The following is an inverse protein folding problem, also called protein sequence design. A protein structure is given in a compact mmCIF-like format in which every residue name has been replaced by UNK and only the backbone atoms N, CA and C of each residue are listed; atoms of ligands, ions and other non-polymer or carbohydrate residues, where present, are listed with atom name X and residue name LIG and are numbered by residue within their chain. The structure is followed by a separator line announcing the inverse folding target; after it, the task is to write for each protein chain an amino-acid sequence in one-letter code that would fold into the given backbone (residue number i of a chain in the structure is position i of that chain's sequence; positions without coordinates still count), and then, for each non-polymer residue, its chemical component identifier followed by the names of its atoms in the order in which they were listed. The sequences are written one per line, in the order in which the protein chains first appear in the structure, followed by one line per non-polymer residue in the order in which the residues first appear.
data_IF_757429154806
#
_entry.id   IF_757429154806
#
_cell.length_a   1.000
_cell.length_b   1.000
_cell.length_c   1.000
_cell.angle_alpha   90.00
_cell.angle_beta   90.00
_cell.angle_gamma   90.00
#
_symmetry.space_group_name_H-M   'P 1'
#
loop_
_entity.id
_entity.type
_entity.pdbx_description
1 polymer ?
#
# COMPACT_ATOMS: atom_id res chain seq x y z
N UNK A 1 9.65 3.90 -26.07
CA UNK A 1 8.23 5.00 -25.80
C UNK A 1 8.59 5.65 -24.93
N UNK A 2 8.21 7.03 -25.26
CA UNK A 2 8.26 7.66 -24.24
C UNK A 2 7.41 7.89 -22.97
N UNK A 3 7.83 8.73 -21.50
CA UNK A 3 7.29 8.59 -20.09
C UNK A 3 5.59 8.68 -20.23
N UNK A 4 5.38 10.13 -21.27
CA UNK A 4 4.27 10.94 -21.39
C UNK A 4 3.36 9.56 -22.38
N UNK A 5 3.44 9.15 -23.16
CA UNK A 5 3.33 7.92 -24.12
C UNK A 5 2.38 6.42 -23.08
N UNK A 6 3.58 6.38 -22.19
CA UNK A 6 2.63 5.46 -21.59
C UNK A 6 1.88 5.56 -20.83
N UNK A 7 1.92 6.77 -19.97
CA UNK A 7 1.18 7.82 -18.89
C UNK A 7 -0.11 7.60 -20.02
N UNK A 8 -0.35 8.22 -20.99
CA UNK A 8 -1.46 8.02 -21.57
C UNK A 8 -2.12 6.92 -21.96
N UNK A 9 -0.96 5.72 -22.41
CA UNK A 9 -1.34 4.30 -22.79
C UNK A 9 -2.40 4.14 -21.76
N UNK A 10 -1.69 4.13 -20.55
CA UNK A 10 -2.28 2.97 -19.40
C UNK A 10 -3.67 4.21 -18.93
N UNK A 11 -3.81 5.43 -19.08
CA UNK A 11 -4.84 6.03 -18.77
C UNK A 11 -5.96 6.03 -19.78
N UNK A 12 -5.56 5.49 -20.91
CA UNK A 12 -6.65 5.26 -21.72
C UNK A 12 -7.57 3.60 -21.64
N UNK A 13 -6.27 2.39 -21.66
CA UNK A 13 -6.27 1.56 -21.27
C UNK A 13 -7.19 1.25 -19.66
N UNK A 14 -6.89 2.02 -18.70
CA UNK A 14 -7.59 2.18 -17.47
C UNK A 14 -9.32 2.84 -17.86
N UNK A 15 -9.40 3.69 -18.75
CA UNK A 15 -10.31 4.64 -19.09
C UNK A 15 -11.47 3.23 -19.53
N UNK A 16 -10.99 2.51 -20.35
CA UNK A 16 -11.71 1.42 -21.38
C UNK A 16 -12.15 0.47 -20.37
N UNK A 17 -11.33 -0.13 -19.36
CA UNK A 17 -11.73 -1.31 -18.57
C UNK A 17 -12.96 -0.73 -17.77
N UNK A 18 -12.71 0.62 -17.14
CA UNK A 18 -13.25 1.53 -16.30
C UNK A 18 -14.87 1.73 -16.69
N UNK A 19 -14.90 2.05 -18.39
CA UNK A 19 -16.46 1.91 -19.07
C UNK A 19 -17.36 0.63 -19.11
N UNK A 20 -16.12 -0.49 -19.37
CA UNK A 20 -16.52 -1.74 -19.54
C UNK A 20 -17.06 -2.49 -18.13
N UNK A 21 -16.40 -2.25 -17.01
CA UNK A 21 -16.82 -2.50 -15.80
C UNK A 21 -17.89 -1.94 -14.99
N UNK A 22 -17.81 -0.54 -15.50
CA UNK A 22 -19.44 0.28 -15.34
C UNK A 22 -20.94 0.02 -16.20
N UNK A 23 -20.11 -0.72 -17.50
CA UNK A 23 -21.38 -1.62 -17.71
C UNK A 23 -22.17 -3.15 -17.18
N UNK A 24 -20.81 -3.66 -16.97
CA UNK A 24 -21.39 -4.61 -16.43
C UNK A 24 -21.89 -4.46 -14.95
N UNK A 25 -21.70 -4.01 -14.24
CA UNK A 25 -22.46 -3.41 -13.08
C UNK A 25 -23.36 -3.00 -13.30
N UNK A 26 -23.71 -2.14 -14.12
CA UNK A 26 -25.41 -1.89 -14.58
C UNK A 26 -26.45 -2.79 -15.23
N UNK A 27 -25.41 -3.38 -15.32
CA UNK A 27 -26.10 -5.12 -15.91
C UNK A 27 -26.56 -6.20 -14.91
N UNK A 28 -26.06 -6.37 -13.79
CA UNK A 28 -26.17 -6.88 -12.63
C UNK A 28 -27.76 -7.30 -12.58
N UNK A 29 -28.11 -8.18 -12.74
CA UNK A 29 -30.09 -8.57 -11.48
C UNK A 29 -29.53 -9.41 -10.59
N UNK A 30 -30.37 -9.33 -9.48
CA UNK A 30 -30.30 -10.23 -8.70
C UNK A 30 -30.93 -11.27 -8.72
N UNK A 31 -30.50 -12.69 -8.91
CA UNK A 31 -31.46 -13.89 -8.90
C UNK A 31 -30.83 -14.86 -7.75
N UNK A 32 -31.82 -15.57 -7.60
CA UNK A 32 -31.59 -16.98 -6.38
C UNK A 32 -31.36 -16.12 -4.78
N UNK A 33 -30.68 -16.91 -4.17
CA UNK A 33 -30.66 -16.98 -2.98
C UNK A 33 -29.00 -15.99 -2.29
N UNK A 34 -28.54 -15.40 -1.40
CA UNK A 34 -27.52 -14.87 -0.68
C UNK A 34 -26.72 -16.01 -0.03
N UNK A 35 -25.82 -16.32 -0.35
CA UNK A 35 -24.91 -17.15 0.33
C UNK A 35 -23.33 -16.29 0.66
N UNK A 36 -23.88 -15.75 1.29
CA UNK A 36 -22.72 -14.56 2.29
C UNK A 36 -21.72 -15.83 2.67
N UNK A 37 -22.33 -16.94 3.50
CA UNK A 37 -20.89 -17.44 4.14
C UNK A 37 -20.10 -18.10 3.04
N UNK A 38 -20.67 -18.85 2.57
CA UNK A 38 -20.18 -19.47 1.29
C UNK A 38 -19.19 -18.88 0.06
N UNK A 39 -19.55 -17.49 -0.04
CA UNK A 39 -19.16 -16.78 -1.03
C UNK A 39 -17.87 -16.01 -0.32
N UNK A 40 -18.16 -15.54 0.71
CA UNK A 40 -16.96 -15.62 1.72
C UNK A 40 -16.18 -16.40 2.00
N UNK A 41 -16.30 -17.98 2.16
CA UNK A 41 -15.19 -18.68 2.39
C UNK A 41 -14.35 -18.68 0.90
N UNK A 42 -15.11 -19.28 -0.12
CA UNK A 42 -14.49 -19.54 -1.04
C UNK A 42 -13.29 -18.20 -1.45
N UNK A 43 -13.56 -17.17 -1.30
CA UNK A 43 -12.84 -15.87 -1.39
C UNK A 43 -11.91 -15.83 -0.45
N UNK A 44 -12.06 -16.21 0.97
CA UNK A 44 -10.62 -16.51 1.85
C UNK A 44 -9.51 -17.38 1.36
N UNK A 45 -10.45 -18.94 0.85
CA UNK A 45 -9.68 -19.80 0.29
C UNK A 45 -8.65 -19.58 -0.81
N UNK A 46 -9.36 -18.67 -1.87
CA UNK A 46 -8.76 -18.28 -2.70
C UNK A 46 -7.51 -16.71 -1.89
N UNK A 47 -7.80 -16.17 -1.74
CA UNK A 47 -6.31 -15.32 -0.80
C UNK A 47 -5.77 -16.50 -0.08
N UNK A 48 -6.01 -17.16 0.71
CA UNK A 48 -4.84 -17.88 1.60
C UNK A 48 -4.03 -18.99 0.18
N UNK A 49 -4.47 -19.28 -0.56
CA UNK A 49 -3.51 -19.74 -1.85
C UNK A 49 -3.10 -18.81 -2.45
N UNK A 50 -3.56 -17.50 -2.52
CA UNK A 50 -3.12 -16.32 -3.56
C UNK A 50 -1.58 -15.80 -3.24
N UNK A 51 -0.17 -15.58 -3.85
CA UNK A 51 0.59 -14.97 -3.43
C UNK A 51 0.79 -13.89 -3.56
N UNK A 52 -0.50 -13.29 -4.33
CA UNK A 52 -0.71 -11.63 -4.17
C UNK A 52 -1.20 -10.98 -3.14
N UNK A 53 -0.63 -9.32 -3.16
CA UNK A 53 -1.53 -8.92 -2.48
C UNK A 53 -3.26 -8.67 -2.83
N UNK A 54 -4.19 -8.08 -2.35
CA UNK A 54 -5.44 -8.46 -2.81
C UNK A 54 -6.01 -7.51 -2.00
N UNK A 55 -6.79 -6.76 -2.06
CA UNK A 55 -7.82 -6.30 -1.53
C UNK A 55 -9.59 -6.05 -1.71
N UNK A 56 -10.36 -6.94 -1.05
CA UNK A 56 -11.30 -7.36 -1.26
C UNK A 56 -12.75 -6.63 -0.27
N UNK A 57 -13.70 -6.01 -1.49
CA UNK A 57 -14.34 -5.42 -0.86
C UNK A 57 -16.21 -6.26 -0.92
N UNK A 58 -16.84 -6.65 0.32
CA UNK A 58 -17.80 -7.50 0.47
C UNK A 58 -19.12 -6.13 1.09
N UNK A 59 -19.60 -6.05 0.25
CA UNK A 59 -21.21 -4.82 0.29
C UNK A 59 -22.27 -6.02 0.40
N UNK A 60 -22.96 -5.90 1.91
CA UNK A 60 -24.08 -7.11 2.53
C UNK A 60 -24.80 -5.97 2.99
N UNK A 61 -25.74 -6.40 3.30
CA UNK A 61 -27.20 -6.21 4.29
C UNK A 61 -26.53 -6.88 5.33
N UNK A 62 -25.98 -8.00 5.68
CA UNK A 62 -25.78 -9.05 6.70
C UNK A 62 -26.58 -10.24 6.72
N UNK A 63 -27.51 -10.80 5.82
CA UNK A 63 -28.41 -11.90 5.87
C UNK A 63 -27.90 -12.51 4.88
N UNK A 64 -27.72 -13.63 5.30
CA UNK A 64 -27.44 -15.36 4.49
C UNK A 64 -29.12 -15.59 4.29
N UNK A 65 -29.56 -15.80 2.58
CA UNK A 65 -30.86 -16.35 3.04
C UNK A 65 -30.40 -17.90 2.55
N UNK A 66 -29.57 -18.29 2.43
CA UNK A 66 -29.13 -19.62 1.52
C UNK A 66 -29.02 -20.52 3.65
N UNK A 67 -28.93 -20.09 4.61
CA UNK A 67 -28.87 -20.26 5.66
C UNK A 67 -28.23 -21.45 5.87
N UNK A 68 -27.37 -21.99 5.62
CA UNK A 68 -26.38 -23.25 5.33
C UNK A 68 -25.60 -23.24 6.67
N UNK A 69 -25.71 -23.82 7.30
CA UNK A 69 -24.95 -24.17 8.64
C UNK A 69 -23.34 -24.65 8.59
N UNK A 70 -23.52 -25.28 7.25
CA UNK A 70 -22.40 -26.03 7.13
C UNK A 70 -20.67 -24.88 6.56
N UNK A 71 -21.67 -24.28 5.40
CA UNK A 71 -20.45 -22.81 5.34
C UNK A 71 -20.33 -21.78 5.65
N UNK A 72 -21.36 -21.94 6.88
CA UNK A 72 -20.86 -20.75 8.61
C UNK A 72 -19.93 -21.47 9.36
N UNK A 73 -19.73 -22.83 9.71
CA UNK A 73 -18.97 -23.36 10.17
C UNK A 73 -17.60 -23.72 9.51
N UNK A 74 -17.68 -23.76 8.10
CA UNK A 74 -15.98 -23.88 7.32
C UNK A 74 -15.72 -22.63 7.45
N UNK A 75 -16.39 -21.58 7.32
CA UNK A 75 -15.60 -20.13 7.27
C UNK A 75 -15.37 -19.31 8.63
N UNK A 76 -16.07 -20.12 9.52
CA UNK A 76 -15.71 -19.72 10.98
C UNK A 76 -13.88 -20.34 11.11
N UNK A 77 -14.00 -21.41 10.71
CA UNK A 77 -12.88 -22.32 11.10
C UNK A 77 -11.97 -22.15 10.21
N UNK A 78 -11.98 -21.10 9.07
CA UNK A 78 -11.22 -20.70 8.07
C UNK A 78 -10.37 -19.25 8.65
N UNK A 79 -11.54 -18.71 9.07
CA UNK A 79 -10.88 -17.22 9.49
C UNK A 79 -10.44 -17.02 10.89
N UNK A 80 -10.49 -18.56 11.64
CA UNK A 80 -9.72 -18.85 13.09
C UNK A 80 -8.51 -19.00 12.27
N UNK A 81 -8.25 -20.13 11.36
CA UNK A 81 -7.15 -21.24 11.26
C UNK A 81 -6.17 -20.14 10.22
N UNK A 82 -6.89 -18.83 9.72
CA UNK A 82 -6.06 -18.06 8.32
C UNK A 82 -4.24 -17.81 9.27
N UNK A 83 -3.77 -17.99 8.20
CA UNK A 83 -1.68 -17.97 8.22
C UNK A 83 -1.47 -16.37 8.50
N UNK A 84 -0.56 -16.17 9.18
CA UNK A 84 -0.08 -14.91 9.49
C UNK A 84 -0.28 -13.93 8.64
N UNK A 85 0.64 -14.61 7.26
CA UNK A 85 1.11 -14.10 5.92
C UNK A 85 0.08 -13.47 5.06
N UNK A 86 -1.28 -14.66 5.47
CA UNK A 86 -2.29 -14.17 4.03
C UNK A 86 -2.94 -13.05 4.75
N UNK A 87 -2.75 -13.19 6.35
CA UNK A 87 -3.41 -11.79 6.98
C UNK A 87 -2.90 -10.68 7.02
N UNK A 88 -1.65 -11.11 6.89
CA UNK A 88 -0.64 -9.63 6.61
C UNK A 88 -0.36 -9.15 5.03
N UNK A 89 -0.59 -10.20 4.00
CA UNK A 89 -0.98 -9.96 2.81
C UNK A 89 -2.57 -8.85 2.21
N UNK A 90 -2.94 -9.19 2.32
CA UNK A 90 -4.26 -8.97 2.25
C UNK A 90 -5.22 -7.87 3.24
N UNK A 91 -6.17 -7.26 2.65
CA UNK A 91 -7.65 -6.72 3.36
C UNK A 91 -8.62 -6.59 2.85
N UNK A 92 -9.43 -7.10 3.95
CA UNK A 92 -10.69 -7.54 3.44
C UNK A 92 -11.98 -6.97 3.99
N UNK A 93 -12.86 -6.27 3.93
CA UNK A 93 -13.50 -4.92 4.25
C UNK A 93 -14.66 -5.58 4.05
N UNK A 94 -15.45 -5.27 5.07
CA UNK A 94 -17.23 -5.54 5.13
C UNK A 94 -17.59 -4.41 4.95
N UNK A 95 -18.42 -4.44 4.72
CA UNK A 95 -19.34 -3.14 4.06
C UNK A 95 -21.17 -3.39 4.46
N UNK A 96 -21.51 -2.55 5.19
CA UNK A 96 -22.88 -3.10 5.31
C UNK A 96 -23.41 -2.15 5.05
N UNK A 97 -24.88 -2.58 3.95
CA UNK A 97 -25.52 -2.03 3.29
C UNK A 97 -27.09 -2.01 4.60
N UNK A 98 -27.04 -1.15 5.15
CA UNK A 98 -28.19 -1.60 5.95
C UNK A 98 -27.93 -1.98 7.93
N UNK A 99 -28.07 -3.66 7.82
CA UNK A 99 -28.05 -4.07 9.12
C UNK A 99 -26.44 -4.21 9.40
N UNK A 100 -25.96 -4.47 10.90
CA UNK A 100 -24.67 -4.17 11.52
C UNK A 100 -24.10 -6.15 11.12
N UNK A 101 -24.62 -6.62 10.65
CA UNK A 101 -24.62 -8.05 10.42
C UNK A 101 -24.07 -9.33 11.65
N UNK A 102 -23.67 -10.03 11.27
CA UNK A 102 -23.43 -11.44 12.34
C UNK A 102 -22.20 -10.91 13.00
N UNK A 103 -22.12 -11.77 14.19
CA UNK A 103 -20.42 -11.69 14.42
C UNK A 103 -19.54 -12.11 13.72
N UNK A 104 -19.83 -13.44 13.14
CA UNK A 104 -18.80 -13.98 11.84
C UNK A 104 -18.44 -12.87 10.77
N UNK A 105 -19.17 -12.67 10.20
CA UNK A 105 -18.80 -11.02 8.78
C UNK A 105 -18.29 -10.11 9.45
N UNK A 106 -17.89 -9.58 10.92
CA UNK A 106 -17.34 -8.82 11.58
C UNK A 106 -16.46 -9.25 11.96
N UNK A 107 -16.05 -10.51 12.52
CA UNK A 107 -15.10 -11.03 12.63
C UNK A 107 -13.89 -11.57 11.44
N UNK A 108 -14.75 -11.76 10.16
CA UNK A 108 -13.93 -11.88 9.08
C UNK A 108 -13.18 -10.37 8.65
N UNK A 109 -13.67 -9.55 8.60
CA UNK A 109 -12.70 -7.81 8.87
C UNK A 109 -11.64 -7.88 9.85
N UNK A 110 -12.33 -7.91 11.03
CA UNK A 110 -11.15 -7.78 12.11
C UNK A 110 -9.68 -8.82 12.03
N UNK A 111 -9.93 -9.86 11.41
CA UNK A 111 -9.01 -10.98 10.86
C UNK A 111 -8.09 -9.99 10.36
N UNK A 112 -8.30 -9.08 9.24
CA UNK A 112 -7.30 -8.70 8.53
C UNK A 112 -7.37 -7.25 8.93
N UNK A 113 -7.34 -6.76 10.15
CA UNK A 113 -7.37 -5.40 10.86
C UNK A 113 -7.79 -4.54 9.86
N UNK A 114 -8.52 -4.48 9.23
CA UNK A 114 -10.03 -3.73 8.36
C UNK A 114 -11.29 -3.07 9.25
N UNK A 115 -11.18 -1.77 8.79
CA UNK A 115 -12.40 -1.43 8.81
C UNK A 115 -13.61 -1.54 8.66
N UNK A 116 -14.78 -1.72 9.55
CA UNK A 116 -16.10 -2.24 9.54
C UNK A 116 -16.87 -0.61 8.45
N UNK A 117 -17.41 -1.10 6.98
CA UNK A 117 -17.80 0.11 6.70
C UNK A 117 -19.32 0.26 6.93
N UNK A 118 -20.24 1.67 7.29
CA UNK A 118 -21.77 1.78 7.00
C UNK A 118 -22.07 2.73 6.47
N UNK A 119 -22.84 2.13 5.27
CA UNK A 119 -23.51 2.74 4.20
C UNK A 119 -24.03 3.85 4.37
N UNK A 120 -25.12 3.78 5.26
CA UNK A 120 -25.19 4.69 5.94
C UNK A 120 -24.98 5.72 7.18
N UNK A 121 -23.86 5.55 7.50
CA UNK A 121 -22.98 6.63 8.29
C UNK A 121 -22.80 8.15 7.67
N UNK A 122 -23.06 9.38 8.72
CA UNK A 122 -23.49 10.61 8.11
C UNK A 122 -21.57 10.80 7.24
N UNK A 123 -20.67 10.14 7.21
CA UNK A 123 -19.02 10.72 6.74
C UNK A 123 -19.02 9.62 5.17
N UNK A 124 -20.02 8.72 5.49
CA UNK A 124 -20.04 7.69 4.20
C UNK A 124 -20.59 8.26 3.23
N UNK A 125 -21.97 8.92 3.55
CA UNK A 125 -22.73 9.80 2.60
C UNK A 125 -22.47 10.81 2.25
N UNK A 126 -21.99 11.06 2.94
CA UNK A 126 -20.98 12.99 2.86
C UNK A 126 -20.18 12.15 1.65
N UNK A 127 -19.25 11.52 1.69
CA UNK A 127 -18.48 11.08 1.04
C UNK A 127 -18.39 11.07 -0.61
N UNK A 128 -19.86 9.92 -0.49
CA UNK A 128 -20.22 9.48 -2.18
C UNK A 128 -20.38 10.38 -2.82
N UNK A 129 -21.03 11.49 -2.33
CA UNK A 129 -21.50 12.94 -2.94
C UNK A 129 -20.76 13.75 -3.90
N UNK A 130 -19.44 13.36 -3.44
CA UNK A 130 -18.30 13.90 -3.30
C UNK A 130 -16.59 13.53 -4.11
N UNK A 131 -16.32 12.86 -5.14
CA UNK A 131 -15.17 12.27 -5.73
C UNK A 131 -14.24 12.67 -4.69
N UNK A 132 -13.73 13.77 -4.80
CA UNK A 132 -12.59 14.36 -3.63
C UNK A 132 -12.59 13.80 -2.37
N UNK A 133 -13.79 14.17 -1.61
CA UNK A 133 -14.11 13.51 -0.57
C UNK A 133 -14.11 11.83 -0.40
N UNK A 134 -14.67 11.65 -1.52
CA UNK A 134 -14.90 9.74 -1.26
C UNK A 134 -13.19 9.32 -1.52
N UNK A 135 -12.05 9.74 -2.07
CA UNK A 135 -10.74 9.60 -2.03
C UNK A 135 -10.47 9.60 -1.08
N UNK A 136 -10.71 10.70 -0.17
CA UNK A 136 -9.94 10.90 1.10
C UNK A 136 -10.69 9.91 2.25
N UNK A 137 -11.82 9.70 2.02
CA UNK A 137 -12.55 9.04 3.21
C UNK A 137 -12.51 7.40 2.82
N UNK A 138 -12.05 6.94 1.42
CA UNK A 138 -11.13 5.69 1.11
C UNK A 138 -9.69 5.85 1.77
N UNK A 139 -8.81 6.68 1.50
CA UNK A 139 -7.85 7.10 1.86
C UNK A 139 -7.57 6.74 3.56
N UNK A 140 -8.10 7.62 4.30
CA UNK A 140 -8.26 7.34 6.00
C UNK A 140 -8.36 5.78 6.09
N UNK A 141 -8.95 5.38 5.56
CA UNK A 141 -9.41 4.01 5.94
C UNK A 141 -8.84 2.79 5.00
N UNK A 142 -7.68 2.90 4.52
CA UNK A 142 -7.23 2.40 3.62
C UNK A 142 -7.81 1.60 2.86
N UNK A 143 -8.80 1.97 2.01
CA UNK A 143 -9.97 0.85 1.41
C UNK A 143 -9.03 0.07 -0.02
N UNK A 144 -8.27 1.22 -0.43
CA UNK A 144 -6.97 0.74 -1.19
C UNK A 144 -5.81 0.50 -1.15
N UNK A 145 -5.45 0.44 0.12
CA UNK A 145 -4.14 0.53 0.43
C UNK A 145 -3.45 -1.29 -0.08
N UNK A 146 -2.37 -0.80 -0.87
CA UNK A 146 -1.57 -2.64 -0.87
C UNK A 146 -0.41 -2.84 -0.05
N UNK A 147 -0.01 -3.86 0.46
CA UNK A 147 0.94 -4.40 1.68
C UNK A 147 1.56 -4.58 0.57
N UNK A 148 3.24 -4.01 0.21
CA UNK A 148 4.21 -4.41 0.06
C UNK A 148 5.69 -5.28 0.50
N UNK A 149 5.95 -5.88 0.80
CA UNK A 149 6.76 -6.27 1.43
C UNK A 149 8.25 -5.96 0.76
N UNK A 150 8.84 -5.36 1.22
CA UNK A 150 10.32 -4.12 1.22
C UNK A 150 11.48 -4.94 1.83
N UNK A 151 12.68 -5.53 1.18
CA UNK A 151 13.72 -6.05 1.57
C UNK A 151 14.42 -5.20 1.51
N UNK A 152 15.54 -4.59 2.17
CA UNK A 152 16.67 -4.12 2.28
C UNK A 152 18.03 -4.58 3.20
N UNK A 153 19.00 -4.41 2.13
CA UNK A 153 20.29 -5.43 2.52
C UNK A 153 21.52 -4.03 2.16
N UNK A 154 21.76 -4.18 3.46
CA UNK A 154 23.03 -3.11 3.94
C UNK A 154 24.49 -3.80 4.23
N UNK A 155 25.16 -4.50 3.30
CA UNK A 155 26.60 -5.09 3.32
C UNK A 155 26.09 -7.00 3.91
N UNK A 156 27.05 -7.10 4.79
CA UNK A 156 26.66 -8.86 4.47
C UNK A 156 26.20 -9.12 5.77
N UNK A 157 25.09 -8.31 6.43
CA UNK A 157 24.24 -8.28 7.55
C UNK A 157 22.47 -8.18 6.70
N UNK A 158 22.28 -9.20 6.53
CA UNK A 158 20.32 -8.97 5.60
C UNK A 158 19.28 -8.16 7.11
N UNK A 159 18.98 -7.20 7.02
CA UNK A 159 18.28 -6.75 8.28
C UNK A 159 16.83 -6.39 7.71
N UNK A 160 15.19 -7.24 7.45
CA UNK A 160 14.54 -7.54 6.77
C UNK A 160 13.33 -7.77 7.50
N UNK A 161 12.50 -6.63 7.05
CA UNK A 161 10.92 -6.62 6.80
C UNK A 161 10.24 -5.76 7.41
N UNK A 162 10.22 -4.72 6.20
CA UNK A 162 9.14 -3.33 6.18
C UNK A 162 8.31 -4.10 5.58
N UNK A 163 7.04 -3.63 6.21
CA UNK A 163 5.67 -3.91 5.04
C UNK A 163 5.08 -2.85 4.82
N UNK A 164 5.71 -2.01 4.00
CA UNK A 164 5.14 -0.86 2.75
C UNK A 164 3.62 -1.27 2.64
N UNK A 165 2.49 0.15 3.39
CA UNK A 165 1.31 0.52 2.86
C UNK A 165 1.67 0.78 1.78
N UNK A 166 1.11 0.67 0.32
CA UNK A 166 1.04 2.17 -0.57
C UNK A 166 -0.59 2.14 -0.62
N UNK A 167 -0.44 3.15 -0.17
CA UNK A 167 -1.81 3.83 -0.88
C UNK A 167 -2.48 4.29 -1.83
N UNK A 168 -3.05 3.20 -2.65
CA UNK A 168 -3.21 3.56 -4.05
C UNK A 168 -4.20 5.22 -4.43
N UNK A 169 -4.22 5.73 -3.41
CA UNK A 169 -5.00 7.03 -3.30
C UNK A 169 -3.70 8.07 -3.74
N UNK A 170 -2.82 7.70 -3.85
CA UNK A 170 -1.53 8.51 -4.95
C UNK A 170 -0.75 8.39 -3.55
N UNK A 171 -0.70 8.56 -2.49
CA UNK A 171 0.01 8.95 -0.86
C UNK A 171 1.67 7.54 -0.90
N UNK A 172 2.36 7.95 -1.38
CA UNK A 172 3.79 7.27 -0.80
C UNK A 172 3.97 7.22 0.32
N UNK A 173 4.05 5.78 1.03
CA UNK A 173 4.30 6.41 2.13
C UNK A 173 5.87 6.35 2.86
N UNK A 174 6.71 6.82 3.18
CA UNK A 174 8.04 7.15 3.29
C UNK A 174 8.28 5.72 4.27
N UNK A 175 9.47 4.95 3.87
CA UNK A 175 10.35 4.20 4.53
C UNK A 175 10.57 4.76 5.71
N UNK A 176 11.01 3.94 7.11
CA UNK A 176 11.91 4.37 8.36
C UNK A 176 12.87 4.64 7.88
N UNK A 177 13.56 5.57 8.28
CA UNK A 177 15.04 5.84 8.00
C UNK A 177 15.96 4.55 8.45
N UNK A 178 17.33 4.06 7.55
CA UNK A 178 18.02 2.77 7.78
C UNK A 178 19.28 3.88 8.04
N UNK A 179 20.47 3.61 9.07
CA UNK A 179 21.76 4.08 9.11
C UNK A 179 22.53 3.13 7.62
N UNK A 180 23.09 3.54 7.27
CA UNK A 180 24.10 3.00 5.86
C UNK A 180 25.48 2.97 6.40
N UNK A 181 26.59 1.88 6.60
CA UNK A 181 27.57 2.34 6.49
C UNK A 181 28.42 2.91 5.37
N UNK A 182 29.41 3.66 5.51
CA UNK A 182 30.00 3.96 4.83
C UNK A 182 30.62 2.75 4.01
N UNK A 183 30.76 3.02 2.35
CA UNK A 183 31.30 1.89 1.65
C UNK A 183 30.23 0.61 1.43
N UNK A 184 28.99 0.61 2.20
CA UNK A 184 28.21 -0.28 1.71
C UNK A 184 27.02 0.18 0.71
N UNK A 185 26.78 -1.11 -0.25
CA UNK A 185 25.11 -1.09 -0.97
C UNK A 185 24.40 -0.92 -0.44
N UNK A 186 23.09 -0.32 -0.38
CA UNK A 186 22.04 -0.39 -0.09
C UNK A 186 21.52 -1.49 -1.30
N UNK A 187 20.54 -2.22 -1.13
CA UNK A 187 19.29 -2.83 -2.12
C UNK A 187 18.13 -3.19 -1.73
N UNK A 188 17.29 -2.62 -2.28
CA UNK A 188 16.09 -2.19 -2.16
C UNK A 188 14.78 -2.92 -3.34
N UNK A 189 14.83 -4.15 -2.53
CA UNK A 189 13.79 -5.41 -3.56
C UNK A 189 12.17 -4.99 -2.85
N UNK A 190 11.11 -4.40 -3.93
CA UNK A 190 10.13 -4.61 -3.26
C UNK A 190 9.23 -5.43 -4.15
N UNK A 191 8.16 -6.30 -3.37
CA UNK A 191 7.96 -7.78 -4.11
C UNK A 191 6.16 -7.76 -3.72
N UNK A 192 5.63 -7.94 -4.70
CA UNK A 192 4.18 -8.08 -4.69
C UNK A 192 4.14 -9.83 -4.84
N UNK A 193 4.15 -10.65 -3.46
CA UNK A 193 4.08 -12.57 -3.84
C UNK A 193 5.30 -12.32 -4.37
N UNK A 194 5.61 -13.82 -5.29
CA UNK A 194 6.24 -14.06 -6.39
C UNK A 194 7.43 -13.01 -7.08
N UNK A 195 6.28 -11.62 -7.17
CA UNK A 195 6.82 -11.43 -8.07
C UNK A 195 7.36 -9.93 -7.59
N UNK A 196 8.88 -9.28 -8.43
CA UNK A 196 9.35 -8.27 -8.24
C UNK A 196 8.72 -7.23 -8.82
N UNK A 197 8.46 -6.20 -8.12
CA UNK A 197 8.21 -4.97 -9.05
C UNK A 197 9.30 -4.02 -9.01
N UNK A 198 10.22 -3.67 -8.18
CA UNK A 198 11.71 -2.63 -8.22
C UNK A 198 12.93 -3.86 -7.89
N UNK A 199 13.44 -3.69 -8.19
CA UNK A 199 15.13 -3.88 -7.52
C UNK A 199 15.84 -2.77 -8.01
N UNK A 200 16.34 -2.19 -7.80
CA UNK A 200 17.10 -1.17 -7.39
C UNK A 200 18.50 -1.58 -5.95
N UNK A 201 19.94 -0.54 -6.37
CA UNK A 201 21.05 -0.84 -5.64
C UNK A 201 21.57 0.82 -5.97
N UNK A 202 21.79 1.14 -4.87
CA UNK A 202 22.65 2.31 -4.48
C UNK A 202 23.71 1.84 -3.77
N UNK A 203 25.01 2.22 -4.11
CA UNK A 203 26.59 2.41 -3.28
C UNK A 203 26.94 3.49 -3.35
N UNK A 204 27.04 3.26 -1.52
CA UNK A 204 27.36 4.60 -0.58
C UNK A 204 28.92 4.43 -1.04
N UNK A 205 29.54 5.18 -1.86
CA UNK A 205 30.79 5.77 -1.73
C UNK A 205 31.20 6.89 -1.09
N UNK A 206 32.22 7.22 0.01
CA UNK A 206 32.38 8.09 0.26
C UNK A 206 33.42 9.05 -1.03
N UNK A 207 33.14 10.52 -1.03
CA UNK A 207 33.90 11.27 -2.32
C UNK A 207 35.18 11.27 -1.93
N UNK A 208 35.61 10.55 -3.22
CA UNK A 208 37.42 10.43 -3.78
C UNK A 208 37.68 12.05 -3.44
N UNK A 209 38.81 11.88 -2.15
CA UNK A 209 39.37 13.01 -2.26
C UNK A 209 40.74 13.26 -3.16
N UNK A 210 40.51 13.83 -3.98
CA UNK A 210 41.37 14.42 -5.15
C UNK A 210 42.58 14.99 -4.24
N UNK A 211 43.52 13.55 -3.80
CA UNK A 211 44.99 13.99 -3.53
C UNK A 211 45.29 14.98 -4.32
N UNK A 212 45.52 16.14 -4.64
CA UNK A 212 46.34 17.17 -5.61
C UNK A 212 47.45 16.57 -5.39
N UNK A 213 48.25 15.92 -5.81
CA UNK A 213 49.72 15.98 -6.15
C UNK A 213 50.17 16.94 -6.64
N UNK A 214 50.77 17.63 -5.23
CA UNK A 214 51.40 18.67 -5.49
C UNK A 214 52.69 18.33 -4.81
N UNK A 215 53.66 18.00 -6.28
CA UNK A 215 55.33 17.83 -6.21
C UNK A 215 55.92 19.15 -6.24
N UNK A 216 55.45 19.45 -4.72
CA UNK A 216 56.62 20.36 -4.08
C UNK A 216 56.77 21.12 -3.12
N UNK A 217 56.41 20.59 -1.62
CA UNK A 217 57.04 21.77 -0.54
C UNK A 217 56.60 20.86 0.86
N UNK A 218 57.74 21.23 1.51
CA UNK A 218 57.41 21.00 3.16
C UNK A 218 56.13 22.05 3.54
N UNK A 219 55.08 21.97 4.73
CA UNK A 219 55.79 22.10 6.20
C UNK A 219 54.28 21.80 6.95
N UNK A 220 54.33 21.10 7.76
CA UNK A 220 53.39 20.85 8.89
C UNK A 220 53.04 21.74 9.27
N UNK A 221 51.62 21.91 9.62
CA UNK A 221 50.97 22.92 10.96
C UNK A 221 49.12 22.17 11.80
N UNK A 222 49.40 21.20 12.17
CA UNK A 222 48.16 21.63 13.55
C UNK A 222 47.07 21.43 12.72
N UNK A 223 45.66 20.20 13.00
CA UNK A 223 44.73 20.19 13.89
C UNK A 223 43.75 21.33 14.01
N UNK A 224 42.13 20.86 13.72
CA UNK A 224 41.36 21.27 14.68
C UNK A 224 40.22 22.64 13.65
N UNK A 225 39.22 21.62 13.23
CA UNK A 225 37.96 22.48 13.61
C UNK A 225 37.57 23.88 13.10
N UNK A 226 36.80 24.35 11.68
CA UNK A 226 35.49 25.10 11.86
C UNK A 226 34.58 24.46 10.45
N UNK A 227 33.81 23.66 10.57
CA UNK A 227 33.19 24.18 9.68
C UNK A 227 31.83 24.74 9.89
N UNK A 228 31.72 25.78 9.45
CA UNK A 228 31.05 26.80 9.57
C UNK A 228 30.04 26.17 8.62
N UNK A 229 28.56 26.20 8.96
CA UNK A 229 27.32 26.10 7.69
C UNK A 229 27.16 27.91 7.48
N UNK A 230 26.84 27.93 6.14
CA UNK A 230 26.95 29.04 5.71
C UNK A 230 25.51 29.08 5.20
N UNK A 231 24.40 29.42 5.28
CA UNK A 231 23.41 29.93 4.76
C UNK A 231 23.85 30.19 3.26
N UNK A 232 22.92 30.03 2.06
CA UNK A 232 22.77 30.91 1.02
C UNK A 232 21.59 31.73 0.89
N UNK A 233 21.50 32.66 1.25
CA UNK A 233 21.53 33.90 0.58
C UNK A 233 20.10 34.74 0.34
N UNK A 234 19.78 35.17 1.34
CA UNK A 234 19.21 36.69 0.96
C UNK A 234 19.76 37.76 0.29
N UNK A 235 19.34 38.36 -0.99
CA UNK A 235 19.69 39.42 -1.69
C UNK A 235 19.14 39.55 -2.71
N UNK A 236 17.88 40.15 -2.86
CA UNK A 236 17.75 41.07 -4.23
C UNK A 236 17.61 42.85 -3.50
N UNK A 237 17.92 43.66 -3.19
CA UNK A 237 17.68 45.11 -3.37
C UNK A 237 16.66 45.73 -3.53
N UNK A 238 16.41 46.59 -2.74
CA UNK A 238 15.84 48.24 -2.55
C UNK A 238 16.14 48.53 -4.24
N UNK A 239 15.22 49.39 -4.74
CA UNK A 239 15.10 50.74 -5.09
C UNK A 239 13.67 51.00 -4.85
N UNK A 240 13.78 52.33 -4.38
CA UNK A 240 12.32 53.65 -3.95
C UNK A 240 12.45 54.35 -4.92
N UNK A 241 11.63 54.75 -5.86
CA UNK A 241 11.18 56.13 -6.00
C UNK A 241 9.76 55.60 -6.24
#
# INVERSE_FOLDING_TARGET
MNRNQLVLLNSLIAQQNFSSLQAKVQTLTAEGSTRLYGTSFDTLKSLAMSAHANNVLLFTDGEDSARDSQEMRQLSELVSGLLLEAKARNKFFVIFCGTDGDALTKDIAKTFDSPIIHTQSADFMSAIKDPEKLKSYAAERGLFTVKYSVHLETGPKTETNTHLIADLSGQIVALDPVEINPNSTLSITIAQGDQTLVDSKKSFTPPVVQQGTNPNGFLNRSSAHSSTYQDPLNTSQLNMA
#
